data_IF_212964642231
#
_entry.id   IF_212964642231
#
_cell.length_a   1.000
_cell.length_b   1.000
_cell.length_c   1.000
_cell.angle_alpha   90.00
_cell.angle_beta   90.00
_cell.angle_gamma   90.00
#
_symmetry.space_group_name_H-M   'P 1'
#
loop_
_entity.id
_entity.type
_entity.pdbx_description
1 polymer ?
#
# COMPACT_ATOMS: atom_id res chain seq x y z
N UNK A 1 14.59 -5.63 0.34
CA UNK A 1 13.89 -4.62 -0.04
C UNK A 1 12.25 -5.09 -0.33
N UNK A 2 11.64 -4.02 0.03
CA UNK A 2 9.69 -4.84 0.45
C UNK A 2 9.53 -5.33 -0.51
N UNK A 3 8.46 -6.16 -0.78
CA UNK A 3 8.42 -7.09 -1.67
C UNK A 3 6.87 -6.00 -2.37
N UNK A 4 6.20 -4.69 -2.23
CA UNK A 4 5.47 -3.49 -2.86
C UNK A 4 6.34 -1.95 -2.36
N UNK A 5 6.14 -1.53 -3.43
CA UNK A 5 6.06 0.26 -3.21
C UNK A 5 4.80 0.55 -3.70
N UNK A 6 4.60 1.21 -2.92
CA UNK A 6 3.55 3.04 -3.79
C UNK A 6 3.23 3.35 -4.88
N UNK A 7 2.34 3.85 -5.60
CA UNK A 7 2.02 4.42 -7.05
C UNK A 7 2.68 5.58 -6.79
N UNK A 8 3.16 6.50 -6.92
CA UNK A 8 3.83 7.78 -6.62
C UNK A 8 2.51 8.69 -6.99
N UNK A 9 1.43 8.65 -8.04
CA UNK A 9 0.42 9.62 -8.85
C UNK A 9 -1.20 9.09 -7.59
N UNK A 10 -0.73 7.65 -6.87
CA UNK A 10 -1.78 7.65 -6.25
C UNK A 10 -1.49 8.36 -5.41
N UNK A 11 -0.64 8.48 -4.20
CA UNK A 11 -0.16 8.91 -3.29
C UNK A 11 -1.08 10.73 -3.05
N UNK A 12 -0.82 11.17 -4.25
CA UNK A 12 -1.75 12.77 -4.35
C UNK A 12 -2.91 12.37 -3.95
N UNK A 13 -3.89 11.55 -4.24
CA UNK A 13 -5.27 11.45 -4.66
C UNK A 13 -6.01 11.00 -3.38
N UNK A 14 -5.86 11.74 -2.53
CA UNK A 14 -6.43 11.34 -0.61
C UNK A 14 -8.08 10.93 -1.00
N UNK A 15 -8.47 11.50 -1.89
CA UNK A 15 -10.03 10.45 -2.02
C UNK A 15 -10.00 9.24 -2.89
N UNK A 16 -8.80 8.43 -2.77
CA UNK A 16 -8.41 7.15 -2.92
C UNK A 16 -7.26 6.62 -2.61
N UNK A 17 -7.58 5.34 -2.24
CA UNK A 17 -6.46 4.80 -0.81
C UNK A 17 -5.34 4.71 -2.12
N UNK A 18 -3.88 5.14 -1.51
CA UNK A 18 -3.07 4.41 -2.75
C UNK A 18 -3.14 2.85 -3.11
N UNK A 19 -2.30 2.95 -4.20
CA UNK A 19 -2.08 2.06 -4.92
C UNK A 19 -0.98 1.54 -5.01
N UNK A 20 -0.67 0.45 -5.33
CA UNK A 20 0.75 -0.58 -4.78
C UNK A 20 1.41 -1.59 -5.87
N UNK A 21 2.70 -1.97 -6.12
CA UNK A 21 2.84 -2.24 -7.31
C UNK A 21 3.87 -3.60 -6.78
N UNK A 22 3.62 -4.89 -7.30
CA UNK A 22 4.55 -5.87 -6.67
C UNK A 22 6.43 -5.84 -7.26
N UNK A 23 7.13 -5.51 -6.65
CA UNK A 23 8.73 -5.53 -6.85
C UNK A 23 9.13 -6.76 -6.72
N UNK A 24 9.09 -7.56 -6.87
CA UNK A 24 9.23 -8.98 -6.79
C UNK A 24 9.48 -9.50 -8.44
N UNK A 25 7.97 -9.16 -9.25
CA UNK A 25 7.68 -10.24 -10.35
C UNK A 25 7.62 -8.73 -11.10
N UNK A 26 7.09 -7.41 -10.74
CA UNK A 26 6.37 -6.69 -11.40
C UNK A 26 5.13 -6.36 -12.47
N UNK A 27 4.57 -7.79 -12.04
CA UNK A 27 3.27 -8.45 -12.79
C UNK A 27 1.99 -7.99 -12.06
N UNK A 28 1.30 -7.20 -12.96
CA UNK A 28 -0.38 -7.09 -12.67
C UNK A 28 0.02 -6.12 -11.35
N UNK A 29 -1.26 -5.39 -10.51
CA UNK A 29 -1.50 -4.86 -9.23
C UNK A 29 -1.68 -5.86 -8.52
N UNK A 30 -1.35 -5.71 -7.56
CA UNK A 30 -1.48 -6.70 -6.59
C UNK A 30 -3.44 -6.79 -5.74
N UNK A 31 -3.89 -7.75 -5.56
CA UNK A 31 -5.25 -7.40 -4.68
C UNK A 31 -5.14 -7.05 -3.24
N UNK A 32 -5.75 -5.91 -2.86
CA UNK A 32 -6.05 -5.03 -1.91
C UNK A 32 -7.18 -5.44 -0.82
N UNK A 33 -7.29 -5.97 -0.08
CA UNK A 33 -8.12 -5.72 0.94
C UNK A 33 -7.79 -5.07 2.47
N UNK A 34 -8.95 -4.32 2.92
CA UNK A 34 -8.94 -3.34 3.90
C UNK A 34 -8.64 -4.22 4.98
N UNK A 35 -7.94 -3.95 6.17
CA UNK A 35 -7.08 -4.71 7.51
C UNK A 35 -7.42 -3.86 8.35
N UNK A 36 -7.83 -2.49 8.34
CA UNK A 36 -8.29 -2.04 9.74
C UNK A 36 -7.68 -0.58 9.37
N UNK A 37 -8.31 0.51 10.52
CA UNK A 37 -8.28 1.78 10.81
C UNK A 37 -8.06 1.95 12.32
N UNK A 38 -6.55 2.39 12.51
CA UNK A 38 -6.96 2.90 14.44
C UNK A 38 -5.93 4.49 13.55
N UNK A 39 -6.21 5.42 15.08
CA UNK A 39 -5.71 6.89 14.72
C UNK A 39 -5.38 7.70 13.48
N UNK A 40 -6.17 7.66 12.39
CA UNK A 40 -5.80 7.89 11.35
C UNK A 40 -4.81 6.78 10.30
N UNK A 41 -4.47 6.19 10.68
CA UNK A 41 -3.44 5.23 9.94
C UNK A 41 -4.37 4.15 9.14
N UNK A 42 -4.65 3.83 8.19
CA UNK A 42 -4.83 2.75 7.38
C UNK A 42 -3.95 2.15 6.80
N UNK A 43 -4.47 0.63 7.30
CA UNK A 43 -3.91 -0.74 6.86
C UNK A 43 -4.60 -1.45 5.55
N UNK A 44 -3.90 -2.00 5.15
CA UNK A 44 -4.11 -2.69 3.51
C UNK A 44 -3.47 -4.15 4.02
N UNK A 45 -4.00 -4.77 3.32
CA UNK A 45 -2.95 -6.37 2.95
C UNK A 45 -2.69 -6.44 1.32
N UNK A 46 -1.52 -6.56 0.65
CA UNK A 46 -1.12 -6.27 -0.62
C UNK A 46 -1.08 -8.10 -0.65
N UNK A 47 -1.70 -8.70 -1.86
CA UNK A 47 -1.12 -9.64 -2.38
C UNK A 47 -0.95 -10.04 -3.81
N UNK A 48 -0.21 -9.94 -4.41
CA UNK A 48 0.35 -10.35 -5.33
C UNK A 48 0.34 -11.64 -5.88
N UNK A 49 -1.03 -12.36 -6.94
CA UNK A 49 -1.18 -13.27 -7.61
C UNK A 49 -0.46 -14.25 -8.27
N UNK A 50 0.27 -13.38 -8.95
CA UNK A 50 2.01 -13.62 -9.99
C UNK A 50 3.00 -14.59 -9.52
N UNK A 51 3.06 -14.24 -8.18
CA UNK A 51 4.63 -14.24 -7.43
C UNK A 51 4.41 -15.16 -5.68
N UNK A 52 2.69 -14.84 -5.54
CA UNK A 52 2.63 -15.31 -4.30
C UNK A 52 3.16 -13.86 -3.10
N UNK A 53 3.62 -13.17 -3.36
CA UNK A 53 4.13 -12.10 -2.22
C UNK A 53 2.51 -11.23 -1.77
N UNK A 54 3.31 -11.39 -0.40
CA UNK A 54 1.86 -10.58 0.48
C UNK A 54 2.59 -9.65 1.35
N UNK A 55 1.81 -9.00 1.54
CA UNK A 55 2.35 -7.73 2.91
C UNK A 55 1.63 -7.01 3.70
N UNK A 56 1.78 -5.97 4.44
CA UNK A 56 0.83 -5.39 5.21
C UNK A 56 1.38 -3.74 4.92
N UNK A 57 0.59 -3.19 4.13
CA UNK A 57 0.85 -1.66 4.25
C UNK A 57 0.06 -0.61 4.60
N UNK A 58 1.07 0.19 5.66
CA UNK A 58 0.32 1.21 7.12
C UNK A 58 0.55 2.74 6.16
N UNK A 59 -0.48 3.35 5.84
CA UNK A 59 -0.01 4.65 5.34
C UNK A 59 -1.36 5.94 5.89
N UNK A 60 -1.43 6.74 5.94
CA UNK A 60 -2.65 7.77 6.30
C UNK A 60 -2.31 9.43 5.61
N UNK A 61 -3.40 10.10 5.68
CA UNK A 61 -3.51 11.38 5.12
C UNK A 61 -2.30 12.50 5.95
N UNK A 62 -1.54 12.69 4.98
CA UNK A 62 -0.52 14.16 5.46
C UNK A 62 -1.61 15.13 6.20
N UNK A 63 -0.60 15.64 6.99
CA UNK A 63 -1.38 16.27 8.46
C UNK A 63 -1.47 18.28 7.65
N UNK A 64 -1.18 17.85 6.26
CA UNK A 64 -1.79 19.18 5.34
C UNK A 64 -2.71 18.97 4.82
N UNK A 65 -3.17 17.57 4.35
CA UNK A 65 -3.95 16.95 3.56
C UNK A 65 -4.21 16.91 2.16
N UNK A 66 -2.34 17.05 1.73
CA UNK A 66 -2.22 17.85 0.79
C UNK A 66 -1.58 15.78 0.16
N UNK A 67 -1.49 14.97 0.48
CA UNK A 67 -0.57 13.18 -0.26
C UNK A 67 -1.32 12.41 1.33
N UNK A 68 -1.06 10.88 0.38
CA UNK A 68 -1.00 9.58 1.24
C UNK A 68 0.68 10.02 1.45
N UNK A 69 0.39 9.47 2.84
CA UNK A 69 2.24 9.42 3.61
C UNK A 69 2.24 7.62 4.04
N UNK A 70 3.13 7.20 3.27
CA UNK A 70 3.07 6.02 3.12
C UNK A 70 4.19 5.49 4.82
N UNK A 71 3.96 4.69 5.71
CA UNK A 71 4.23 4.97 7.16
C UNK A 71 4.85 3.18 7.02
N UNK A 72 4.75 2.26 6.79
CA UNK A 72 5.41 1.55 6.14
C UNK A 72 4.81 0.24 5.13
N UNK A 73 5.59 -1.04 4.40
CA UNK A 73 5.22 -1.83 3.80
C UNK A 73 6.09 -3.25 4.52
N UNK A 74 5.21 -3.78 5.39
CA UNK A 74 5.86 -4.87 5.87
C UNK A 74 5.53 -6.17 4.67
N UNK A 75 6.51 -6.98 4.94
CA UNK A 75 6.10 -8.41 4.17
C UNK A 75 5.74 -9.47 5.18
N UNK A 76 4.69 -10.41 4.78
CA UNK A 76 4.53 -11.50 5.65
C UNK A 76 5.05 -12.50 4.77
N UNK A 77 5.68 -13.16 6.26
CA UNK A 77 6.20 -15.05 5.92
C UNK A 77 5.10 -15.90 5.49
#
# INVERSE_FOLDING_TARGET
MPSFEADNLSLHKINVAPMFRCTRCHFGPPDTSWAGQKNGEHRRVLICRSCGARAVATFRVAADNSCWEILSVDDMD
#
